data_IF_327045262492
#
_entry.id   IF_327045262492
#
_cell.length_a   1.000
_cell.length_b   1.000
_cell.length_c   1.000
_cell.angle_alpha   90.00
_cell.angle_beta   90.00
_cell.angle_gamma   90.00
#
_symmetry.space_group_name_H-M   'P 1'
#
loop_
_entity.id
_entity.type
_entity.pdbx_description
1 polymer ?
#
# COMPACT_ATOMS: atom_id res chain seq x y z
N UNK A 1 -0.91 -12.68 -52.63
CA UNK A 1 -0.85 -13.39 -51.83
C UNK A 1 -0.33 -12.34 -50.51
N UNK A 2 -1.37 -12.69 -49.66
CA UNK A 2 -1.18 -11.90 -48.51
C UNK A 2 -0.70 -12.37 -47.10
N UNK A 3 0.77 -12.11 -46.91
CA UNK A 3 1.26 -12.63 -45.92
C UNK A 3 0.34 -12.29 -44.96
N UNK A 4 -0.33 -12.56 -43.47
CA UNK A 4 -0.55 -12.27 -42.33
C UNK A 4 0.30 -12.51 -41.45
N UNK A 5 1.00 -11.40 -41.03
CA UNK A 5 2.16 -11.55 -39.90
C UNK A 5 1.12 -11.64 -38.69
N UNK A 6 1.25 -13.30 -37.99
CA UNK A 6 0.60 -13.30 -36.32
C UNK A 6 1.55 -12.35 -35.60
N UNK A 7 1.04 -11.51 -34.84
CA UNK A 7 1.66 -10.97 -34.35
C UNK A 7 0.81 -12.04 -32.34
N UNK A 8 2.12 -12.51 -31.89
CA UNK A 8 2.04 -12.91 -30.89
C UNK A 8 2.39 -12.11 -29.56
N UNK A 9 1.00 -11.69 -28.84
CA UNK A 9 0.97 -11.23 -28.36
C UNK A 9 1.34 -12.22 -26.81
N UNK A 10 2.60 -11.86 -26.48
CA UNK A 10 3.39 -12.66 -25.31
C UNK A 10 2.54 -12.62 -23.97
N UNK A 11 1.43 -13.27 -23.68
CA UNK A 11 1.08 -13.10 -22.31
C UNK A 11 2.03 -13.83 -21.70
N UNK A 12 2.34 -12.44 -20.87
CA UNK A 12 2.93 -12.55 -19.47
C UNK A 12 1.97 -13.36 -18.99
N UNK A 13 2.43 -14.73 -18.47
CA UNK A 13 1.74 -15.80 -17.22
C UNK A 13 2.47 -15.08 -16.28
N UNK A 14 1.65 -14.76 -14.97
CA UNK A 14 2.17 -14.40 -14.09
C UNK A 14 1.59 -15.22 -13.45
N UNK A 15 2.43 -16.33 -12.87
CA UNK A 15 1.59 -17.92 -12.52
C UNK A 15 2.80 -17.81 -11.42
N UNK A 16 3.32 -17.12 -10.76
CA UNK A 16 3.33 -16.97 -9.11
C UNK A 16 2.00 -17.30 -8.24
N UNK A 17 2.13 -18.17 -7.47
CA UNK A 17 0.59 -18.59 -6.80
C UNK A 17 0.98 -17.84 -5.88
N UNK A 18 -0.04 -16.52 -5.79
CA UNK A 18 0.15 -15.78 -4.74
C UNK A 18 -0.64 -16.39 -3.35
N UNK A 19 0.19 -16.19 -2.23
CA UNK A 19 -0.79 -16.40 -1.11
C UNK A 19 -2.12 -16.38 -0.19
N UNK A 20 -1.74 -14.73 -0.47
CA UNK A 20 -2.75 -13.66 -0.58
C UNK A 20 -3.73 -12.83 -1.66
N UNK A 21 -4.60 -12.87 -1.53
CA UNK A 21 -5.24 -12.02 -2.23
C UNK A 21 -4.99 -10.43 -2.31
N UNK A 22 -5.12 -10.25 -1.13
CA UNK A 22 -4.73 -8.91 -0.82
C UNK A 22 -3.74 -8.71 0.63
N UNK A 23 -3.03 -7.64 0.67
CA UNK A 23 -2.16 -7.28 1.68
C UNK A 23 -2.32 -5.68 2.24
N UNK A 24 -2.31 -6.20 3.27
CA UNK A 24 -3.09 -4.65 3.88
C UNK A 24 -1.60 -3.55 4.71
N UNK A 25 -1.12 -2.52 4.38
CA UNK A 25 -0.06 -1.67 4.80
C UNK A 25 -0.65 -0.77 5.28
N UNK A 26 -0.06 -0.36 6.83
CA UNK A 26 -1.19 0.73 7.37
C UNK A 26 -0.54 0.96 8.75
N UNK A 27 -0.48 2.34 8.91
CA UNK A 27 -0.22 2.40 10.68
C UNK A 27 -1.20 2.15 11.81
N UNK A 28 -0.64 1.38 12.54
CA UNK A 28 -1.63 0.64 13.40
C UNK A 28 -2.39 1.35 14.31
N UNK A 29 -1.63 2.02 14.83
CA UNK A 29 -2.12 3.26 15.64
C UNK A 29 -3.42 4.07 15.67
N UNK A 30 -3.39 4.37 14.04
CA UNK A 30 -4.13 5.55 13.47
C UNK A 30 -5.30 4.59 12.87
N UNK A 31 -5.34 3.35 12.86
CA UNK A 31 -6.58 3.00 11.76
C UNK A 31 -6.34 1.12 12.17
N UNK A 32 -5.93 0.72 12.83
CA UNK A 32 -6.37 -0.77 13.29
C UNK A 32 -7.84 -0.80 13.80
N UNK A 33 -7.83 -0.03 14.64
CA UNK A 33 -9.55 -0.12 15.77
C UNK A 33 -10.30 0.46 14.96
N UNK A 34 -10.33 0.27 13.75
CA UNK A 34 -11.28 1.32 12.78
C UNK A 34 -11.34 0.56 11.67
N UNK A 35 -11.06 1.72 10.57
CA UNK A 35 -11.35 1.86 9.44
C UNK A 35 -10.41 0.10 8.71
N UNK A 36 -9.25 -0.18 9.16
CA UNK A 36 -8.38 -1.16 8.54
C UNK A 36 -9.00 -2.55 9.37
N UNK A 37 -9.03 -2.61 10.09
CA UNK A 37 -10.25 -4.12 10.91
C UNK A 37 -11.16 -4.38 10.00
N UNK A 38 -12.10 -2.91 9.75
CA UNK A 38 -13.63 -3.00 9.19
C UNK A 38 -13.45 -3.32 7.73
N UNK A 39 -12.25 -2.67 6.98
CA UNK A 39 -12.06 -3.05 5.54
C UNK A 39 -11.78 -4.59 5.73
N UNK A 40 -10.74 -5.20 6.68
CA UNK A 40 -10.32 -6.49 6.81
C UNK A 40 -11.37 -7.50 7.14
N UNK A 41 -12.28 -6.99 7.65
CA UNK A 41 -13.16 -7.88 7.83
C UNK A 41 -14.45 -8.17 6.68
N UNK A 42 -14.16 -7.01 6.03
CA UNK A 42 -15.40 -6.92 5.20
C UNK A 42 -14.65 -7.99 3.76
N UNK A 43 -13.56 -7.88 3.23
CA UNK A 43 -12.86 -8.19 2.09
C UNK A 43 -13.02 -10.07 2.77
N UNK A 44 -12.55 -10.54 4.16
CA UNK A 44 -12.99 -11.99 4.58
C UNK A 44 -14.04 -12.64 4.61
N UNK A 45 -14.92 -11.71 4.78
CA UNK A 45 -16.40 -12.38 4.97
C UNK A 45 -16.86 -12.57 3.21
N UNK A 46 -16.28 -11.68 2.20
CA UNK A 46 -16.24 -11.97 0.83
C UNK A 46 -14.99 -13.05 0.42
N UNK A 47 -14.75 -13.74 0.88
CA UNK A 47 -13.69 -15.08 0.83
C UNK A 47 -12.44 -14.27 0.25
N UNK A 48 -11.95 -13.08 0.12
CA UNK A 48 -11.10 -12.49 0.04
C UNK A 48 -10.11 -13.01 1.18
N UNK A 49 -8.79 -13.46 0.70
CA UNK A 49 -7.37 -13.96 1.34
C UNK A 49 -6.69 -12.96 1.69
N UNK A 50 -6.84 -11.66 3.13
CA UNK A 50 -6.48 -10.91 3.43
C UNK A 50 -5.12 -11.27 4.26
N UNK A 51 -4.01 -10.53 3.80
CA UNK A 51 -2.60 -9.99 4.95
C UNK A 51 -3.10 -8.70 5.48
N UNK A 52 -3.10 -9.02 6.92
CA UNK A 52 -2.99 -7.85 7.58
C UNK A 52 -2.08 -8.56 9.18
N UNK A 53 -0.82 -7.28 9.21
CA UNK A 53 0.26 -7.61 10.30
C UNK A 53 -0.43 -7.48 11.68
N UNK A 54 -0.84 -8.12 12.70
CA UNK A 54 -1.70 -7.86 13.96
C UNK A 54 -0.46 -7.72 14.59
N UNK A 55 0.90 -8.03 14.77
CA UNK A 55 1.42 -7.35 15.55
C UNK A 55 2.19 -5.82 16.03
N UNK A 56 2.05 -5.03 17.00
CA UNK A 56 2.33 -3.77 16.86
C UNK A 56 3.74 -4.15 17.14
N UNK A 57 5.04 -3.82 15.97
CA UNK A 57 6.14 -3.85 16.65
C UNK A 57 6.71 -2.49 16.68
N UNK A 58 7.40 -1.87 17.54
CA UNK A 58 8.13 -0.67 17.78
C UNK A 58 9.57 -1.33 17.44
N UNK A 59 10.20 -0.14 16.20
CA UNK A 59 11.74 0.64 16.22
C UNK A 59 12.27 -1.27 15.57
N UNK A 60 11.90 -2.85 15.56
CA UNK A 60 12.68 -3.50 14.66
C UNK A 60 12.27 -3.22 13.16
N UNK A 61 12.95 -3.72 12.22
CA UNK A 61 13.75 -3.71 11.01
C UNK A 61 12.20 -4.65 10.17
N UNK A 62 12.05 -4.14 9.19
CA UNK A 62 10.86 -5.69 8.57
C UNK A 62 11.18 -6.50 8.31
N UNK A 63 10.25 -7.62 9.27
CA UNK A 63 10.21 -9.33 8.98
C UNK A 63 10.33 -9.72 7.57
N UNK A 64 10.93 -10.59 7.45
CA UNK A 64 11.61 -11.69 6.01
C UNK A 64 9.90 -12.08 6.10
N UNK A 65 9.28 -12.72 7.19
CA UNK A 65 7.75 -13.02 6.98
C UNK A 65 6.82 -11.33 6.51
N UNK A 66 6.95 -10.41 6.61
CA UNK A 66 6.11 -9.30 6.05
C UNK A 66 6.45 -8.96 4.72
N UNK A 67 8.14 -9.13 4.25
CA UNK A 67 8.46 -9.12 2.83
C UNK A 67 7.94 -10.22 1.67
N UNK A 68 7.92 -11.24 2.48
CA UNK A 68 7.00 -12.58 1.84
C UNK A 68 5.88 -12.42 1.67
N UNK A 69 4.98 -11.83 2.70
CA UNK A 69 3.36 -11.83 2.50
C UNK A 69 3.21 -10.77 1.51
N UNK A 70 4.08 -9.45 1.39
CA UNK A 70 4.03 -8.30 0.30
C UNK A 70 4.58 -9.08 -0.88
N UNK A 71 5.16 -9.59 -1.55
CA UNK A 71 6.07 -10.73 -2.01
C UNK A 71 4.75 -11.26 -2.97
N UNK A 72 4.09 -11.91 -1.67
CA UNK A 72 3.47 -13.13 -2.09
C UNK A 72 1.88 -12.74 -2.50
N UNK A 73 1.65 -11.23 -2.50
CA UNK A 73 -0.13 -11.01 -2.51
C UNK A 73 -0.23 -10.65 -3.97
N UNK A 74 -1.45 -10.48 -4.29
CA UNK A 74 -1.92 -10.04 -5.55
C UNK A 74 -1.89 -8.12 -5.96
N UNK A 75 -2.48 -7.88 -4.47
CA UNK A 75 -3.24 -6.60 -4.34
C UNK A 75 -2.50 -6.37 -3.48
N UNK A 76 -1.88 -4.67 -3.29
CA UNK A 76 -1.04 -3.98 -1.98
C UNK A 76 -2.45 -2.98 -1.91
N UNK A 77 -2.88 -3.10 -1.05
CA UNK A 77 -3.39 -1.43 -0.38
C UNK A 77 -2.72 -0.96 0.46
N UNK A 78 -2.39 0.30 0.49
CA UNK A 78 -1.47 1.28 1.77
C UNK A 78 -2.44 2.16 2.09
N UNK A 79 -2.45 1.97 3.25
CA UNK A 79 -3.35 2.88 4.54
C UNK A 79 -2.65 4.08 4.45
N UNK A 80 -2.61 5.35 3.83
CA UNK A 80 -2.22 6.68 4.33
C UNK A 80 -2.59 7.33 5.63
N UNK A 81 -2.90 7.43 6.10
CA UNK A 81 -3.31 8.07 7.97
C UNK A 81 -2.32 9.00 8.26
N UNK A 82 -2.60 10.27 9.10
CA UNK A 82 -2.01 11.19 9.38
C UNK A 82 -0.49 10.98 10.18
N UNK A 83 -0.21 9.68 10.90
CA UNK A 83 0.81 9.59 11.11
C UNK A 83 1.77 8.12 10.76
N UNK A 84 1.39 8.28 9.33
CA UNK A 84 1.78 6.32 8.65
C UNK A 84 3.06 6.68 8.35
N UNK A 85 3.74 7.92 8.17
CA UNK A 85 5.15 7.89 8.03
C UNK A 85 5.89 8.50 8.86
N UNK A 86 5.50 8.22 10.08
CA UNK A 86 6.15 8.77 11.55
C UNK A 86 6.75 7.28 11.50
N UNK A 87 6.34 6.15 10.80
CA UNK A 87 6.60 4.46 11.16
C UNK A 87 7.97 4.53 10.31
N UNK A 88 9.15 4.32 10.54
CA UNK A 88 10.13 3.67 9.87
C UNK A 88 9.58 2.29 9.21
N UNK A 89 8.38 1.49 10.02
CA UNK A 89 8.69 0.07 9.31
C UNK A 89 7.87 0.62 8.39
N UNK A 90 6.11 1.14 8.52
CA UNK A 90 5.16 1.52 7.38
C UNK A 90 6.04 2.24 6.36
N UNK A 91 7.19 2.93 6.24
CA UNK A 91 8.03 3.58 4.81
C UNK A 91 8.95 2.22 4.10
N UNK A 92 9.26 1.44 5.28
CA UNK A 92 10.17 0.06 4.67
C UNK A 92 9.36 -0.32 3.85
N UNK A 93 7.82 -1.11 4.49
CA UNK A 93 7.02 -1.74 3.42
C UNK A 93 6.09 -1.09 2.18
N UNK A 94 6.26 0.32 2.35
CA UNK A 94 5.75 1.33 1.19
C UNK A 94 7.16 1.21 0.21
N UNK A 95 8.49 0.63 0.27
CA UNK A 95 9.27 1.04 -0.63
C UNK A 95 9.43 -0.25 -1.11
N UNK A 96 9.10 -1.41 -0.24
CA UNK A 96 8.92 -2.71 -1.16
C UNK A 96 7.76 -3.26 -1.74
N UNK A 97 6.45 -2.82 -1.58
CA UNK A 97 5.04 -2.46 -1.96
C UNK A 97 5.63 -1.71 -3.52
N UNK A 98 6.13 -0.48 -3.90
CA UNK A 98 6.14 0.01 -5.20
C UNK A 98 7.98 -1.57 -6.03
N UNK A 99 8.30 -1.65 -5.21
CA UNK A 99 9.31 -2.63 -6.03
C UNK A 99 8.47 -3.79 -6.37
N UNK A 100 7.48 -4.68 -5.90
CA UNK A 100 6.83 -5.08 -6.18
C UNK A 100 5.35 -4.68 -6.87
N UNK A 101 5.16 -3.40 -7.47
CA UNK A 101 4.22 -3.01 -8.17
C UNK A 101 5.25 -3.26 -9.79
N UNK A 102 6.54 -3.20 -9.70
CA UNK A 102 7.32 -2.88 -11.09
C UNK A 102 7.02 -4.77 -11.62
N UNK A 103 6.74 -5.64 -10.30
CA UNK A 103 6.80 -7.02 -11.12
C UNK A 103 5.28 -7.49 -11.42
N UNK A 104 4.46 -6.26 -11.85
CA UNK A 104 2.92 -6.39 -11.89
C UNK A 104 1.94 -6.90 -11.05
N UNK A 105 2.39 -6.23 -9.53
CA UNK A 105 1.47 -6.45 -8.44
C UNK A 105 0.44 -5.46 -8.52
N UNK A 106 -0.95 -5.32 -8.24
CA UNK A 106 -2.08 -3.92 -8.17
C UNK A 106 -1.27 -3.55 -7.24
N UNK A 107 -1.29 -1.82 -6.68
CA UNK A 107 -1.01 -0.87 -5.93
C UNK A 107 -2.39 -0.09 -5.82
N UNK A 108 -2.99 -0.56 -4.32
CA UNK A 108 -3.76 0.85 -4.40
C UNK A 108 -4.02 1.67 -3.14
N UNK A 109 -3.72 2.76 -3.49
CA UNK A 109 -3.64 3.89 -1.74
C UNK A 109 -4.84 4.05 -1.55
N UNK A 110 -4.77 4.41 -0.69
CA UNK A 110 -6.69 4.99 0.14
C UNK A 110 -5.70 6.06 1.21
N UNK A 111 -6.47 7.23 0.97
CA UNK A 111 -6.11 8.27 1.60
C UNK A 111 -7.28 8.27 2.84
N UNK A 112 -6.49 7.99 4.10
CA UNK A 112 -7.79 7.97 5.27
C UNK A 112 -7.33 9.48 6.00
N UNK A 113 -8.61 10.40 5.34
CA UNK A 113 -8.83 11.72 6.31
C UNK A 113 -7.42 12.56 6.14
N UNK A 114 -6.59 12.35 5.48
CA UNK A 114 -5.09 12.96 4.82
C UNK A 114 -5.81 13.39 3.20
N UNK A 115 -5.37 14.67 3.15
CA UNK A 115 -5.25 15.13 1.19
C UNK A 115 -3.94 14.03 0.97
N UNK A 116 -4.31 13.63 -0.58
CA UNK A 116 -3.11 13.22 -1.32
C UNK A 116 -2.11 14.62 -1.39
N UNK A 117 -2.52 15.86 -1.51
CA UNK A 117 -1.53 16.35 -2.32
C UNK A 117 -1.06 16.92 -1.06
N UNK A 118 -0.96 16.58 -0.08
CA UNK A 118 -0.24 16.78 1.30
C UNK A 118 0.96 15.17 1.62
N UNK A 119 0.61 14.45 0.84
CA UNK A 119 1.17 13.03 0.89
C UNK A 119 2.03 13.46 -0.03
N UNK A 120 1.91 13.77 -1.02
CA UNK A 120 2.48 13.74 -2.09
C UNK A 120 3.38 14.96 -2.02
N UNK A 121 3.26 16.06 -1.58
CA UNK A 121 3.89 17.44 -1.61
C UNK A 121 5.15 16.98 -0.14
N UNK A 122 4.44 16.29 0.82
CA UNK A 122 5.47 15.99 2.22
C UNK A 122 4.87 17.38 3.04
N UNK A 123 3.74 17.60 2.83
CA UNK A 123 3.66 18.97 3.66
C UNK A 123 3.14 18.44 4.95
N UNK A 124 3.12 19.95 5.69
CA UNK A 124 2.82 19.36 7.46
C UNK A 124 3.00 18.34 8.25
N UNK A 125 1.91 17.91 8.71
CA UNK A 125 2.80 16.24 9.61
C UNK A 125 3.69 15.52 8.51
N UNK A 126 3.78 15.15 7.35
CA UNK A 126 4.09 14.35 6.50
C UNK A 126 5.60 15.12 6.97
N UNK A 127 5.92 16.64 6.35
CA UNK A 127 7.04 16.97 6.15
C UNK A 127 8.01 16.88 7.87
N UNK A 128 7.08 17.40 8.47
CA UNK A 128 8.11 16.97 10.09
C UNK A 128 8.23 15.59 10.46
N UNK A 129 7.44 14.86 10.37
CA UNK A 129 7.91 13.74 10.20
C UNK A 129 9.40 13.30 10.02
N UNK A 130 9.23 13.96 8.37
CA UNK A 130 11.13 13.10 7.42
C UNK A 130 11.83 13.93 8.27
N UNK A 131 11.42 15.26 8.65
CA UNK A 131 12.72 16.06 9.27
C UNK A 131 13.33 15.36 10.73
N UNK A 132 12.69 14.57 11.56
CA UNK A 132 12.62 13.59 12.62
C UNK A 132 13.46 12.35 11.71
N UNK A 133 13.16 12.02 10.80
CA UNK A 133 14.23 11.02 10.33
C UNK A 133 15.30 11.58 9.79
N UNK A 134 15.55 12.41 9.16
CA UNK A 134 16.82 12.77 8.67
C UNK A 134 17.45 12.82 9.71
N UNK A 135 17.09 13.97 10.95
CA UNK A 135 17.87 13.65 12.17
C UNK A 135 18.49 12.74 12.85
N UNK A 136 17.31 11.56 12.73
CA UNK A 136 17.79 9.86 13.24
C UNK A 136 18.42 9.07 12.31
N UNK A 137 18.48 9.58 11.37
CA UNK A 137 19.42 9.00 10.12
C UNK A 137 20.58 9.29 9.18
N UNK A 138 21.38 10.73 9.73
CA UNK A 138 22.17 11.41 9.65
C UNK A 138 22.59 10.46 8.68
N UNK A 139 23.29 9.48 9.01
CA UNK A 139 24.43 8.37 8.46
C UNK A 139 24.16 7.81 7.44
N UNK A 140 22.76 7.67 7.39
CA UNK A 140 22.02 7.04 6.33
C UNK A 140 20.92 7.82 5.51
N UNK A 141 21.42 9.27 5.13
CA UNK A 141 20.81 9.85 3.89
C UNK A 141 19.76 9.24 2.83
N UNK A 142 20.76 7.91 1.93
CA UNK A 142 20.28 7.36 1.14
C UNK A 142 18.45 6.65 1.72
N UNK A 143 18.58 5.93 2.74
CA UNK A 143 17.20 5.68 3.34
C UNK A 143 15.96 6.52 3.63
N UNK A 144 16.75 7.55 3.70
CA UNK A 144 15.21 8.40 3.87
C UNK A 144 15.12 9.30 2.62
N UNK A 145 15.99 8.93 1.54
CA UNK A 145 15.41 9.94 0.03
C UNK A 145 14.42 8.84 -0.41
N UNK A 146 14.70 7.00 0.04
CA UNK A 146 14.59 6.20 -0.77
C UNK A 146 12.65 6.37 -0.39
N UNK A 147 12.51 6.51 1.17
CA UNK A 147 11.27 6.41 1.58
C UNK A 147 10.55 8.24 0.93
N UNK A 148 11.51 8.99 0.96
CA UNK A 148 10.58 10.22 0.30
C UNK A 148 9.99 10.44 -0.84
N UNK A 149 11.27 9.21 -2.05
CA UNK A 149 10.72 8.73 -3.16
C UNK A 149 9.64 7.96 -2.78
N UNK A 150 9.60 6.69 -2.51
CA UNK A 150 7.80 6.10 -2.13
C UNK A 150 7.03 6.84 -2.21
N UNK A 151 7.39 7.77 -0.84
CA UNK A 151 5.73 8.02 -0.74
C UNK A 151 5.13 9.15 -1.69
N UNK A 152 6.02 9.85 -2.88
CA UNK A 152 5.89 10.44 -3.65
C UNK A 152 4.96 9.71 -4.96
N UNK A 153 5.96 8.70 -5.41
CA UNK A 153 5.25 7.50 -6.11
C UNK A 153 4.20 7.16 -5.94
N UNK A 154 4.00 6.72 -4.93
CA UNK A 154 2.37 5.72 -4.24
C UNK A 154 1.53 7.23 -4.19
N UNK A 155 1.66 8.15 -3.59
CA UNK A 155 0.75 9.07 -3.82
C UNK A 155 0.32 9.79 -5.26
N UNK A 156 1.13 9.34 -6.45
CA UNK A 156 0.79 9.53 -7.90
C UNK A 156 -0.16 8.29 -8.44
N UNK A 157 -0.45 7.29 -8.00
CA UNK A 157 -1.19 6.40 -7.96
C UNK A 157 -2.51 7.09 -8.18
N UNK A 158 -3.43 6.70 -8.81
CA UNK A 158 -5.00 6.75 -8.65
C UNK A 158 -5.45 5.75 -7.27
N UNK A 159 -5.85 6.42 -6.16
CA UNK A 159 -6.07 6.26 -4.89
C UNK A 159 -7.73 6.32 -4.46
N UNK A 160 -8.09 5.98 -3.80
CA UNK A 160 -9.06 6.55 -2.75
C UNK A 160 -9.48 7.32 -1.60
N UNK A 161 -10.20 8.28 -1.57
CA UNK A 161 -10.23 9.48 -0.43
C UNK A 161 -11.26 9.37 0.22
N UNK A 162 -10.75 8.39 1.83
CA UNK A 162 -11.83 8.71 2.78
C UNK A 162 -11.88 9.98 3.28
N UNK A 163 -12.73 10.95 3.73
CA UNK A 163 -12.83 11.98 4.28
C UNK A 163 -13.59 11.98 5.62
N UNK A 164 -15.04 10.64 5.24
CA UNK A 164 -16.21 10.70 6.14
C UNK A 164 -16.41 9.56 6.34
N UNK A 165 -17.37 9.11 7.30
CA UNK A 165 -18.06 7.53 7.74
C UNK A 165 -18.90 7.27 6.80
N UNK A 166 -19.76 8.14 6.42
CA UNK A 166 -21.38 8.13 5.70
C UNK A 166 -20.82 7.91 4.33
N UNK A 167 -19.41 7.92 3.77
CA UNK A 167 -19.27 7.53 2.38
C UNK A 167 -18.28 6.44 2.13
N UNK A 168 -18.67 5.31 3.53
CA UNK A 168 -17.89 4.07 4.00
C UNK A 168 -18.40 2.95 2.66
N UNK A 169 -19.87 2.83 2.72
CA UNK A 169 -20.54 2.11 2.06
C UNK A 169 -20.63 1.95 0.67
N UNK A 170 -20.90 3.14 0.41
CA UNK A 170 -20.57 3.46 -1.17
C UNK A 170 -19.57 3.20 -1.87
N UNK A 171 -18.24 3.60 -0.91
CA UNK A 171 -16.93 4.00 -1.89
C UNK A 171 -16.38 2.04 -1.84
N UNK A 172 -17.18 1.23 -0.74
CA UNK A 172 -16.18 -0.07 -0.29
C UNK A 172 -16.90 -0.51 -1.29
N UNK A 173 -18.09 -0.65 -1.73
CA UNK A 173 -18.69 -1.38 -2.45
C UNK A 173 -18.33 -1.32 -3.94
N UNK A 174 -17.48 -0.34 -4.25
CA UNK A 174 -16.87 0.24 -5.98
C UNK A 174 -15.38 -0.28 -5.76
N UNK A 175 -14.70 -0.48 -4.38
CA UNK A 175 -13.67 -1.19 -4.28
C UNK A 175 -14.05 -2.91 -3.85
N UNK A 176 -14.66 -2.72 -3.38
CA UNK A 176 -15.71 -4.44 -4.17
C UNK A 176 -15.47 -4.95 -4.92
N UNK A 177 -15.75 -4.15 -6.36
CA UNK A 177 -15.98 -4.00 -7.64
C UNK A 177 -14.57 -4.24 -8.36
N UNK A 178 -13.94 -3.38 -7.85
CA UNK A 178 -12.41 -3.30 -8.34
C UNK A 178 -11.61 -3.86 -8.10
N UNK A 179 -11.50 -4.74 -6.82
CA UNK A 179 -10.91 -5.97 -6.26
C UNK A 179 -10.92 -7.12 -6.71
N UNK A 180 -12.60 -7.18 -6.79
CA UNK A 180 -13.10 -8.75 -7.67
C UNK A 180 -12.85 -8.48 -9.35
N UNK A 181 -12.40 -6.78 -9.92
CA UNK A 181 -11.72 -7.54 -11.68
C UNK A 181 -10.49 -7.97 -11.67
N UNK A 182 -9.54 -7.87 -10.45
CA UNK A 182 -8.30 -8.31 -10.32
C UNK A 182 -8.04 -9.65 -9.69
N UNK A 183 -8.92 -9.99 -9.08
CA UNK A 183 -8.62 -11.56 -8.59
C UNK A 183 -9.78 -12.72 -9.36
#
# INVERSE_FOLDING_TARGET
MALLTNKQASSFSFTQRCRYDVFLSFRGEDTRNGFTSNLNGILRHNGINTFMDNKLRRGENISTELLKAIESSRILIIVFSKNYVSSTWCLDELVKILECKNNGQVVLPVFYKVDSSDVRNQNGMFGEAFTKHEDKFKDNKKKVQRWRAALKEASNISGWHYKNEYVFNISLLCYYQYIYIYI
#
